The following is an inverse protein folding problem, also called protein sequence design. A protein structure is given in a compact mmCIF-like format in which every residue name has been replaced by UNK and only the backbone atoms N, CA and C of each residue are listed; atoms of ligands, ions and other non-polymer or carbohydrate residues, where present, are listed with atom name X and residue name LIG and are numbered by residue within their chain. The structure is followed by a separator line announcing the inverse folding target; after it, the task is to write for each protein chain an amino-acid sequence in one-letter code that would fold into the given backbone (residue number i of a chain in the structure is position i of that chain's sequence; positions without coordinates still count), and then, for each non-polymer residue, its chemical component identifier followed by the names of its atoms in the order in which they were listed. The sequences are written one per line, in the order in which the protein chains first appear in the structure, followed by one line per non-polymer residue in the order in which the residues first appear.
data_IF_951110972690
#
_entry.id   IF_951110972690
#
_cell.length_a   1.000
_cell.length_b   1.000
_cell.length_c   1.000
_cell.angle_alpha   90.00
_cell.angle_beta   90.00
_cell.angle_gamma   90.00
#
_symmetry.space_group_name_H-M   'P 1'
#
loop_
_entity.id
_entity.type
_entity.pdbx_description
1 polymer ?
#
# COMPACT_ATOMS: atom_id res chain seq x y z
N UNK A 1 -17.32 -5.30 -22.62
CA UNK A 1 -17.95 -4.42 -21.98
C UNK A 1 -16.20 -2.98 -22.15
N UNK A 2 -15.82 -1.94 -22.82
CA UNK A 2 -14.90 -1.47 -21.97
C UNK A 2 -14.39 -0.89 -21.22
N UNK A 3 -13.62 -1.36 -20.49
CA UNK A 3 -13.35 -1.00 -19.09
C UNK A 3 -12.84 0.52 -18.93
N UNK A 4 -14.05 1.00 -18.33
CA UNK A 4 -13.72 3.30 -18.00
C UNK A 4 -12.10 2.96 -17.08
N UNK A 5 -11.25 3.17 -17.90
CA UNK A 5 -10.02 3.34 -17.58
C UNK A 5 -9.86 4.16 -16.33
N UNK A 6 -10.44 5.20 -16.36
CA UNK A 6 -10.29 5.89 -14.98
C UNK A 6 -11.50 5.34 -13.97
N UNK A 7 -12.51 4.97 -14.10
CA UNK A 7 -13.20 4.05 -12.83
C UNK A 7 -12.33 2.97 -12.28
N UNK A 8 -11.50 2.29 -13.08
CA UNK A 8 -10.47 1.30 -12.59
C UNK A 8 -9.22 1.85 -12.11
N UNK A 9 -8.77 3.15 -12.32
CA UNK A 9 -7.70 3.81 -11.15
C UNK A 9 -8.37 4.22 -9.98
N UNK A 10 -9.33 4.94 -10.14
CA UNK A 10 -9.91 5.23 -8.66
C UNK A 10 -10.40 4.07 -8.12
N UNK A 11 -10.47 3.34 -8.40
CA UNK A 11 -11.43 1.24 -7.49
C UNK A 11 -10.13 1.34 -7.19
N UNK A 12 -8.98 0.94 -7.87
CA UNK A 12 -8.05 0.29 -7.00
C UNK A 12 -7.42 1.31 -6.55
N UNK A 13 -6.67 2.88 -6.11
CA UNK A 13 -6.30 3.04 -5.86
C UNK A 13 -6.47 3.54 -4.14
N UNK A 14 -8.28 3.58 -4.25
CA UNK A 14 -9.05 3.75 -2.96
C UNK A 14 -9.27 2.26 -2.21
N UNK A 15 -8.95 0.98 -3.26
CA UNK A 15 -8.94 -0.11 -2.38
C UNK A 15 -7.32 -0.33 -1.80
N UNK A 16 -6.71 0.16 -2.58
CA UNK A 16 -4.98 0.28 -2.05
C UNK A 16 -4.53 1.23 -1.05
N UNK A 17 -5.41 2.33 -0.38
CA UNK A 17 -5.47 2.95 -0.02
C UNK A 17 -5.85 2.58 1.62
N UNK A 18 -7.01 1.44 1.23
CA UNK A 18 -7.92 0.83 2.21
C UNK A 18 -7.34 0.01 2.74
N UNK A 19 -6.95 -0.92 2.06
CA UNK A 19 -5.54 -2.12 2.60
C UNK A 19 -4.30 -1.54 3.81
N UNK A 20 -4.23 -0.53 2.99
CA UNK A 20 -2.51 0.26 3.30
C UNK A 20 -3.14 0.58 4.72
N UNK A 21 -3.90 0.98 5.43
CA UNK A 21 -5.03 1.54 6.63
C UNK A 21 -4.93 0.37 7.35
N UNK A 22 -5.65 -0.74 6.59
CA UNK A 22 -5.82 -2.14 7.48
C UNK A 22 -4.73 -3.01 7.80
N UNK A 23 -3.81 -2.27 7.33
CA UNK A 23 -2.29 -3.08 7.67
C UNK A 23 -1.45 -2.30 8.37
N UNK A 24 -1.83 -1.05 8.44
CA UNK A 24 -1.44 -0.59 9.90
C UNK A 24 -1.87 -0.95 11.25
N UNK A 25 -3.64 -1.30 11.05
CA UNK A 25 -4.17 -1.23 12.34
C UNK A 25 -3.71 -3.06 12.40
N UNK A 26 -3.62 -3.81 11.69
CA UNK A 26 -3.53 -5.06 12.10
C UNK A 26 -2.01 -5.49 12.69
N UNK A 27 -0.76 -4.40 11.96
CA UNK A 27 0.19 -4.20 12.50
C UNK A 27 0.29 -3.57 13.57
N UNK A 28 -0.32 -2.96 14.48
CA UNK A 28 -0.79 -2.44 15.62
C UNK A 28 -1.14 -3.57 16.49
N UNK A 29 -2.10 -4.13 16.03
CA UNK A 29 -3.04 -5.69 16.66
C UNK A 29 -1.50 -6.90 16.75
N UNK A 30 -0.55 -6.94 16.08
CA UNK A 30 0.15 -7.86 16.26
C UNK A 30 1.78 -7.22 17.14
N UNK A 31 1.51 -5.94 17.30
CA UNK A 31 2.43 -5.26 18.53
C UNK A 31 1.43 -5.70 19.64
N UNK A 32 0.44 -5.12 19.80
CA UNK A 32 -0.23 -5.07 20.97
C UNK A 32 -0.34 -6.25 21.55
N UNK A 33 -0.58 -7.86 20.42
CA UNK A 33 -0.86 -8.87 21.30
C UNK A 33 0.72 -9.74 21.22
N UNK A 34 1.61 -9.18 21.16
CA UNK A 34 3.33 -9.78 21.14
C UNK A 34 3.23 -10.30 19.93
N UNK A 35 2.44 -10.66 18.77
CA UNK A 35 2.41 -11.65 17.83
C UNK A 35 3.40 -11.54 16.98
N UNK A 36 4.56 -10.18 17.54
CA UNK A 36 5.26 -9.94 16.18
C UNK A 36 6.99 -11.06 15.82
N UNK A 37 7.03 -12.22 16.52
CA UNK A 37 7.42 -13.34 16.17
C UNK A 37 6.50 -14.60 16.13
N UNK A 38 5.57 -14.69 16.05
CA UNK A 38 4.05 -15.90 15.94
C UNK A 38 4.41 -16.70 14.48
N UNK A 39 5.55 -16.15 13.40
CA UNK A 39 5.40 -16.32 12.31
C UNK A 39 7.56 -15.74 12.00
N UNK A 40 8.25 -17.05 12.51
CA UNK A 40 9.51 -16.72 12.54
C UNK A 40 10.45 -16.40 10.93
N UNK A 41 10.12 -17.05 10.30
CA UNK A 41 10.23 -17.17 8.59
C UNK A 41 9.63 -16.05 8.27
N UNK A 42 10.31 -15.59 6.77
CA UNK A 42 9.98 -14.57 6.18
C UNK A 42 10.53 -14.91 4.47
N UNK A 43 9.33 -15.31 3.35
CA UNK A 43 8.20 -14.63 2.87
C UNK A 43 7.58 -15.76 4.15
N UNK A 44 7.62 -16.97 4.05
CA UNK A 44 6.64 -18.39 4.65
C UNK A 44 6.08 -17.39 6.29
N UNK A 45 4.95 -18.54 6.58
CA UNK A 45 4.86 -18.65 8.47
C UNK A 45 4.72 -20.10 8.37
N UNK A 46 6.06 -20.36 9.60
CA UNK A 46 6.00 -21.48 9.89
C UNK A 46 6.09 -22.69 8.90
N UNK A 47 7.07 -22.30 7.69
CA UNK A 47 7.55 -22.74 6.72
C UNK A 47 6.64 -23.21 5.59
N UNK A 48 5.64 -22.47 5.68
CA UNK A 48 4.51 -22.74 4.92
C UNK A 48 3.73 -21.72 4.06
N UNK A 49 2.90 -21.40 3.23
CA UNK A 49 2.62 -20.11 2.71
C UNK A 49 0.77 -20.03 3.54
N UNK A 50 0.24 -21.45 3.88
CA UNK A 50 -1.15 -21.27 4.89
C UNK A 50 -0.51 -22.05 5.39
N UNK A 51 0.07 -21.22 6.82
CA UNK A 51 0.18 -21.80 8.24
C UNK A 51 -1.02 -22.26 8.95
N UNK A 52 -0.96 -23.50 9.87
CA UNK A 52 -2.04 -23.67 10.89
C UNK A 52 -2.55 -22.22 11.82
N UNK A 53 -3.68 -22.19 11.60
CA UNK A 53 -4.59 -20.54 12.23
C UNK A 53 -4.97 -21.16 13.40
N UNK A 54 -5.16 -22.45 14.27
CA UNK A 54 -5.24 -22.73 15.24
C UNK A 54 -4.45 -21.48 16.29
N UNK A 55 -3.43 -20.98 16.54
CA UNK A 55 -2.96 -20.19 17.15
C UNK A 55 -3.74 -18.77 16.68
N UNK A 56 -4.29 -18.12 17.69
CA UNK A 56 -4.60 -16.76 17.52
C UNK A 56 -3.68 -15.41 16.97
N UNK A 57 -2.13 -16.11 18.01
CA UNK A 57 -1.08 -14.81 17.68
C UNK A 57 -0.66 -15.43 16.09
N UNK A 58 -0.91 -16.68 15.53
CA UNK A 58 -0.26 -16.60 14.16
C UNK A 58 -0.91 -16.25 13.06
N UNK A 59 -2.42 -16.66 13.28
CA UNK A 59 -3.21 -16.14 12.62
C UNK A 59 -3.44 -14.47 12.79
N UNK A 60 -3.07 -13.53 13.58
CA UNK A 60 -3.14 -12.24 13.08
C UNK A 60 -1.89 -12.05 12.90
N UNK A 61 -0.79 -12.21 12.65
CA UNK A 61 0.65 -12.23 12.10
C UNK A 61 0.50 -12.31 10.60
N UNK A 62 0.02 -13.61 10.52
CA UNK A 62 -0.53 -14.42 8.83
C UNK A 62 -1.52 -13.40 8.25
N UNK A 63 -2.34 -12.45 9.07
CA UNK A 63 -3.75 -12.07 8.45
C UNK A 63 -2.99 -10.54 8.36
N UNK A 64 -1.99 -9.90 8.85
CA UNK A 64 -1.10 -8.93 8.64
C UNK A 64 -0.93 -9.00 7.33
N UNK A 65 0.17 -10.27 7.08
CA UNK A 65 1.03 -10.34 6.35
C UNK A 65 0.30 -10.45 4.66
N UNK A 66 -0.81 -10.73 4.63
CA UNK A 66 -1.61 -11.32 4.22
C UNK A 66 -2.46 -9.77 3.06
N UNK A 67 -2.76 -8.91 4.28
CA UNK A 67 -3.32 -7.59 4.10
C UNK A 67 -1.94 -6.60 3.74
N UNK A 68 -0.77 -6.95 3.97
CA UNK A 68 0.72 -6.10 3.38
C UNK A 68 0.42 -6.45 1.97
N UNK A 69 0.48 -7.90 1.70
CA UNK A 69 0.48 -8.45 -0.45
C UNK A 69 -0.37 -7.88 -0.91
N UNK A 70 -1.68 -7.89 -0.73
CA UNK A 70 -2.75 -6.91 -1.26
C UNK A 70 -2.11 -5.44 -1.16
N UNK A 71 -2.14 -5.26 -0.25
CA UNK A 71 -1.93 -3.61 -0.09
C UNK A 71 -0.84 -3.62 -1.26
N UNK A 72 0.25 -4.09 -1.13
CA UNK A 72 1.56 -4.49 -2.55
C UNK A 72 0.90 -4.60 -4.23
N UNK A 73 -0.05 -5.52 -4.03
CA UNK A 73 -0.85 -5.61 -5.27
C UNK A 73 -1.34 -4.28 -5.92
N UNK A 74 -2.17 -3.93 -5.18
CA UNK A 74 -2.76 -2.60 -5.59
C UNK A 74 -2.23 -1.30 -5.75
N UNK A 75 -0.90 -0.98 -5.02
CA UNK A 75 0.23 0.02 -5.52
C UNK A 75 0.76 -0.29 -6.57
N UNK A 76 1.14 -2.00 -7.00
CA UNK A 76 1.66 -1.95 -8.12
C UNK A 76 0.70 -1.37 -9.05
N UNK A 77 -0.40 -2.34 -9.26
CA UNK A 77 -1.95 -1.93 -9.91
C UNK A 77 -1.42 -0.65 -10.46
N UNK A 78 -2.28 0.19 -9.50
CA UNK A 78 -2.04 1.81 -9.41
C UNK A 78 -1.39 2.52 -10.15
N UNK A 79 0.24 2.19 -9.46
CA UNK A 79 1.39 2.45 -10.46
C UNK A 79 1.16 2.31 -11.97
N UNK A 80 1.60 1.01 -12.26
CA UNK A 80 1.13 0.56 -13.81
C UNK A 80 0.43 1.12 -14.29
N UNK A 81 -0.76 1.16 -14.21
CA UNK A 81 -1.85 1.48 -14.95
C UNK A 81 -1.62 3.07 -14.50
N UNK A 82 -1.35 4.20 -13.81
CA UNK A 82 -1.14 5.35 -13.81
C UNK A 82 -0.02 6.10 -15.03
N UNK A 83 1.48 4.65 -15.29
CA UNK A 83 2.36 4.91 -16.00
C UNK A 83 1.49 4.72 -17.37
N UNK A 84 0.57 3.85 -17.76
CA UNK A 84 0.41 2.77 -18.76
C UNK A 84 -0.26 3.75 -19.58
N UNK A 85 -1.37 4.54 -18.90
CA UNK A 85 -2.66 5.18 -19.41
C UNK A 85 -2.98 7.01 -18.98
N UNK A 86 -1.84 7.06 -18.07
CA UNK A 86 -2.09 8.63 -16.86
C UNK A 86 -0.66 9.01 -17.49
N UNK A 87 0.17 9.04 -18.20
CA UNK A 87 1.50 9.67 -18.37
C UNK A 87 1.30 10.91 -18.39
N UNK A 88 0.73 11.52 -18.59
CA UNK A 88 0.57 13.36 -18.64
C UNK A 88 0.15 13.88 -17.50
N UNK A 89 -0.53 13.19 -16.24
CA UNK A 89 -0.42 14.20 -15.13
C UNK A 89 0.39 12.85 -13.98
N UNK A 90 1.70 13.78 -14.11
CA UNK A 90 3.08 13.64 -13.46
C UNK A 90 2.97 13.73 -12.46
N UNK A 91 1.93 14.77 -11.61
CA UNK A 91 1.91 14.14 -10.11
C UNK A 91 0.72 12.78 -9.86
N UNK A 92 0.03 12.54 -10.41
CA UNK A 92 -0.37 10.75 -10.51
C UNK A 92 0.47 10.01 -10.49
N UNK A 93 1.64 10.46 -11.55
CA UNK A 93 2.36 9.08 -11.64
C UNK A 93 3.90 9.36 -10.82
N UNK A 94 4.25 10.46 -10.09
CA UNK A 94 4.99 10.75 -9.01
C UNK A 94 4.89 10.18 -7.69
N UNK A 95 3.65 10.25 -7.65
CA UNK A 95 3.25 10.20 -5.66
C UNK A 95 2.80 8.09 -6.23
N UNK A 96 2.26 7.52 -7.37
CA UNK A 96 2.31 6.44 -7.72
C UNK A 96 3.63 5.69 -7.45
N UNK A 97 4.51 6.76 -7.90
CA UNK A 97 5.98 5.87 -8.22
C UNK A 97 6.53 5.96 -6.72
N UNK A 98 6.29 7.08 -5.90
CA UNK A 98 6.95 7.32 -4.56
C UNK A 98 6.33 6.33 -3.44
N UNK A 99 5.08 5.78 -4.03
CA UNK A 99 4.11 4.87 -2.77
C UNK A 99 4.64 3.78 -3.34
N UNK A 100 5.24 3.26 -4.44
CA UNK A 100 5.94 1.90 -4.77
C UNK A 100 7.79 1.79 -4.03
N UNK A 101 8.05 3.13 -4.16
CA UNK A 101 9.47 3.51 -3.39
C UNK A 101 9.29 2.91 -1.57
N UNK A 102 8.51 3.57 -1.22
CA UNK A 102 8.28 3.48 0.18
C UNK A 102 8.03 2.13 0.43
N UNK A 103 7.03 1.76 0.22
CA UNK A 103 6.53 0.24 -0.17
C UNK A 103 7.48 -0.60 0.07
N UNK A 104 8.68 -0.56 -0.83
CA UNK A 104 9.96 -1.43 -1.13
C UNK A 104 10.85 -1.17 0.09
N UNK A 105 10.67 -0.14 0.61
CA UNK A 105 11.76 0.23 2.48
C UNK A 105 10.80 -0.48 3.41
N UNK A 106 9.42 -0.43 3.35
CA UNK A 106 8.49 -1.34 3.79
C UNK A 106 8.67 -2.89 4.42
N UNK A 107 8.53 -3.32 3.07
CA UNK A 107 8.45 -4.82 3.22
C UNK A 107 9.99 -5.10 3.88
N UNK A 108 10.91 -4.56 3.49
CA UNK A 108 12.56 -4.38 3.64
C UNK A 108 12.21 -4.80 5.29
N UNK A 109 12.13 -3.62 5.53
CA UNK A 109 11.89 -2.96 7.60
C UNK A 109 11.08 -4.01 7.82
N UNK A 110 9.79 -4.50 7.01
CA UNK A 110 9.24 -5.73 7.79
C UNK A 110 10.13 -6.89 8.27
N UNK A 111 10.92 -7.59 7.26
CA UNK A 111 11.82 -8.40 7.05
C UNK A 111 12.80 -8.57 8.35
N UNK A 112 13.29 -7.18 8.43
CA UNK A 112 14.10 -6.95 9.26
C UNK A 112 13.68 -6.74 10.70
N UNK A 113 12.26 -6.61 11.00
CA UNK A 113 12.31 -6.68 12.22
C UNK A 113 11.49 -7.97 12.90
N UNK A 114 11.51 -9.42 11.96
CA UNK A 114 11.93 -10.42 12.87
C UNK A 114 13.44 -10.64 12.91
N UNK A 115 14.00 -10.65 11.77
CA UNK A 115 15.83 -11.19 11.73
C UNK A 115 16.31 -9.87 13.18
N UNK A 116 15.63 -8.66 13.01
CA UNK A 116 15.95 -8.17 14.37
C UNK A 116 15.51 -8.04 15.88
N UNK A 117 14.93 -9.74 16.12
CA UNK A 117 13.99 -9.71 17.33
C UNK A 117 13.42 -8.54 17.69
N UNK A 118 12.87 -7.88 16.94
CA UNK A 118 11.75 -6.70 17.08
C UNK A 118 12.55 -5.59 17.93
N UNK A 119 13.89 -5.43 17.33
CA UNK A 119 14.36 -4.02 17.68
C UNK A 119 13.30 -3.04 17.41
N UNK A 120 13.13 -2.06 18.74
CA UNK A 120 12.42 -0.78 18.49
C UNK A 120 12.63 0.20 17.83
N UNK A 121 13.77 0.95 17.07
CA UNK A 121 14.27 1.33 16.34
C UNK A 121 14.01 0.76 14.98
N UNK A 122 13.77 -0.20 14.67
CA UNK A 122 13.38 -1.13 13.22
C UNK A 122 12.04 -1.29 13.23
N UNK A 123 11.50 -1.82 14.13
CA UNK A 123 10.08 -1.40 14.79
C UNK A 123 9.33 0.17 14.42
N UNK A 124 9.95 0.69 14.76
CA UNK A 124 9.54 2.61 14.54
C UNK A 124 9.86 2.86 13.14
N UNK A 125 10.86 2.69 12.56
CA UNK A 125 10.84 2.91 11.23
C UNK A 125 9.77 2.13 10.17
N UNK A 126 9.79 1.03 10.96
CA UNK A 126 9.03 0.07 10.04
C UNK A 126 7.31 1.00 10.05
N UNK A 127 6.92 1.36 11.40
CA UNK A 127 5.28 2.23 11.35
C UNK A 127 5.71 3.24 10.42
N UNK A 128 6.64 4.17 11.01
CA UNK A 128 7.02 5.10 10.05
C UNK A 128 6.73 6.10 8.55
N UNK A 129 7.85 4.20 7.89
CA UNK A 129 7.51 3.69 6.50
C UNK A 129 6.04 3.21 6.30
N UNK A 130 5.60 2.43 6.86
CA UNK A 130 4.18 2.49 6.28
C UNK A 130 3.48 3.36 6.51
N UNK A 131 3.34 4.22 7.68
CA UNK A 131 2.35 5.46 7.71
C UNK A 131 2.51 6.13 6.42
N UNK A 132 3.96 7.19 5.89
CA UNK A 132 4.24 7.04 4.71
C UNK A 132 3.47 6.73 3.29
N UNK A 133 4.04 5.26 2.93
CA UNK A 133 2.84 4.74 2.36
C UNK A 133 1.77 4.91 2.04
N UNK A 134 0.96 4.93 3.47
CA UNK A 134 -0.44 5.02 3.04
C UNK A 134 -0.49 6.36 3.49
N UNK A 135 0.06 7.27 3.64
CA UNK A 135 0.21 8.65 3.32
C UNK A 135 0.10 8.90 1.58
N UNK A 136 1.18 9.00 1.15
CA UNK A 136 1.36 8.92 -0.61
C UNK A 136 0.01 7.89 -1.07
N UNK A 137 -0.18 6.83 -0.76
CA UNK A 137 -1.41 5.99 -1.65
C UNK A 137 -3.10 6.80 -1.40
N UNK A 138 -3.44 7.61 -0.21
CA UNK A 138 -4.32 8.57 -0.20
C UNK A 138 -4.33 9.82 -1.16
N UNK A 139 -3.02 10.19 -0.99
CA UNK A 139 -2.31 11.53 -2.10
C UNK A 139 -2.81 10.94 -3.46
N UNK A 140 -2.37 9.74 -3.91
CA UNK A 140 -3.02 8.86 -5.64
C UNK A 140 -4.22 9.01 -5.43
N UNK A 141 -5.31 8.18 -4.61
CA UNK A 141 -6.77 8.09 -4.24
C UNK A 141 -7.06 9.19 -5.20
N UNK A 142 -6.87 10.73 -4.33
CA UNK A 142 -7.32 12.17 -4.28
C UNK A 142 -6.90 12.58 -5.88
N UNK A 143 -5.57 12.33 -6.16
CA UNK A 143 -5.56 12.67 -7.23
C UNK A 143 -6.54 11.89 -8.40
N UNK A 144 -6.56 10.63 -8.41
CA UNK A 144 -7.64 10.04 -9.24
C UNK A 144 -8.99 10.27 -9.18
N UNK A 145 -9.00 10.68 -7.89
CA UNK A 145 -10.74 11.20 -7.85
C UNK A 145 -10.63 12.54 -8.67
N UNK A 146 -9.76 13.37 -9.01
CA UNK A 146 -9.98 14.92 -9.75
C UNK A 146 -10.68 15.03 -10.74
N UNK A 147 -11.47 15.50 -11.27
CA UNK A 147 -12.04 15.79 -12.58
C UNK A 147 -10.98 16.39 -13.27
N UNK A 148 -11.05 15.64 -14.47
CA UNK A 148 -10.23 16.70 -15.40
C UNK A 148 -10.62 18.17 -15.55
N UNK A 149 -10.08 19.14 -15.35
CA UNK A 149 -10.71 20.29 -15.67
C UNK A 149 -11.18 20.16 -16.76
N UNK A 150 -12.68 20.89 -17.27
CA UNK A 150 -13.24 20.95 -18.69
C UNK A 150 -12.28 22.11 -19.15
N UNK A 151 -11.70 21.67 -20.33
CA UNK A 151 -11.29 22.79 -21.33
C UNK A 151 -11.94 23.62 -21.20
N UNK A 152 -12.04 25.16 -20.73
CA UNK A 152 -12.37 26.74 -20.91
C UNK A 152 -12.58 26.67 -22.48
N UNK A 153 -13.38 26.60 -23.19
CA UNK A 153 -13.82 26.73 -24.50
C UNK A 153 -12.76 28.38 -24.47
N UNK A 154 -12.07 28.28 -25.75
CA UNK A 154 -10.88 29.42 -26.21
C UNK A 154 -12.60 30.65 -26.74
N UNK A 155 -12.19 31.30 -25.64
CA UNK A 155 -12.79 32.62 -25.61
C UNK A 155 -11.63 33.56 -26.53
N UNK A 156 -12.13 33.44 -28.00
CA UNK A 156 -11.17 34.55 -28.94
C UNK A 156 -11.51 35.98 -28.10
N UNK A 157 -10.07 36.94 -27.81
CA UNK A 157 -10.55 38.19 -27.95
C UNK A 157 -11.64 39.00 -28.40
N UNK A 158 -12.68 39.91 -27.67
CA UNK A 158 -13.35 40.85 -28.29
C UNK A 158 -12.78 41.81 -28.69
N UNK A 159 -12.23 41.88 -29.81
CA UNK A 159 -11.73 43.28 -30.79
C UNK A 159 -12.68 44.54 -30.27
#
# INVERSE_FOLDING_TARGET
MPIDRRRLLQMIAIAGAICAYTTIVLGGTVRGMGAGLACPDWPLCNGHVVPDLGDPLVAVEYAHRLVAALTTLFLLATFAVSVLWFRPDLRLVAFSLTSVGLLAAQVFLGALTITSSLDWVIVTMHLAFGTATFASSLLVAFFALRPSSPDLPYRPAAD
#
